data_IF_138625523050
#
_entry.id   IF_138625523050
#
_cell.length_a   1.000
_cell.length_b   1.000
_cell.length_c   1.000
_cell.angle_alpha   90.00
_cell.angle_beta   90.00
_cell.angle_gamma   90.00
#
_symmetry.space_group_name_H-M   'P 1'
#
loop_
_entity.id
_entity.type
_entity.pdbx_description
1 polymer ?
#
# COMPACT_ATOMS: atom_id res chain seq x y z
N UNK A 1 27.40 1.31 -30.97
CA UNK A 1 26.40 1.98 -29.90
C UNK A 1 27.27 1.82 -28.50
N UNK A 2 28.04 2.22 -27.56
CA UNK A 2 28.32 1.86 -26.54
C UNK A 2 27.26 1.64 -25.27
N UNK A 3 27.47 0.09 -24.60
CA UNK A 3 26.49 -0.21 -23.64
C UNK A 3 26.34 0.76 -22.51
N UNK A 4 25.57 1.75 -22.23
CA UNK A 4 25.34 2.98 -21.72
C UNK A 4 25.24 1.70 -19.83
N UNK A 5 26.59 2.30 -19.10
CA UNK A 5 26.58 1.83 -18.00
C UNK A 5 25.33 1.88 -17.32
N UNK A 6 24.71 0.31 -16.64
CA UNK A 6 23.25 -0.53 -15.87
C UNK A 6 23.92 0.22 -14.55
N UNK A 7 22.94 1.72 -14.62
CA UNK A 7 23.15 1.75 -13.28
C UNK A 7 22.31 1.23 -11.86
N UNK A 8 23.02 1.00 -11.10
CA UNK A 8 23.19 0.26 -10.13
C UNK A 8 21.56 1.22 -9.03
N UNK A 9 20.86 0.49 -8.70
CA UNK A 9 19.81 0.88 -7.75
C UNK A 9 20.83 1.06 -6.79
N UNK A 10 20.67 1.63 -5.71
CA UNK A 10 21.12 1.27 -4.49
C UNK A 10 19.10 1.23 -3.77
N UNK A 11 19.30 0.61 -2.49
CA UNK A 11 17.79 0.32 -1.84
C UNK A 11 18.11 1.00 -0.22
N UNK A 12 17.32 2.06 -0.18
CA UNK A 12 17.84 3.06 0.66
C UNK A 12 16.69 2.90 1.72
N UNK A 13 16.12 4.23 1.94
CA UNK A 13 14.78 4.68 2.94
C UNK A 13 13.80 4.02 2.61
N UNK A 14 13.76 4.42 1.05
CA UNK A 14 12.46 4.48 0.70
C UNK A 14 12.02 3.36 0.04
N UNK A 15 12.64 2.50 -0.77
CA UNK A 15 13.02 1.24 -0.73
C UNK A 15 12.50 0.22 0.52
N UNK A 16 13.02 0.45 1.51
CA UNK A 16 12.74 -0.43 2.79
C UNK A 16 11.39 0.22 3.53
N UNK A 17 10.66 1.23 3.41
CA UNK A 17 9.58 1.83 3.76
C UNK A 17 8.10 1.61 2.61
N UNK A 18 8.55 1.22 1.62
CA UNK A 18 7.35 0.78 0.49
C UNK A 18 7.69 -0.54 0.45
N UNK A 19 8.69 -1.66 1.23
CA UNK A 19 8.79 -3.12 1.16
C UNK A 19 7.93 -3.26 2.31
N UNK A 20 8.27 -2.68 3.39
CA UNK A 20 7.24 -2.55 4.77
C UNK A 20 5.90 -2.64 4.47
N UNK A 21 5.79 -1.27 3.64
CA UNK A 21 4.05 -0.98 2.94
C UNK A 21 3.36 -1.93 2.57
N UNK A 22 4.15 -2.77 1.43
CA UNK A 22 3.53 -3.77 0.60
C UNK A 22 3.86 -5.39 1.50
N UNK A 23 4.30 -5.35 3.01
CA UNK A 23 4.14 -6.44 3.84
C UNK A 23 3.41 -6.14 4.57
N UNK A 24 2.70 -4.64 4.88
CA UNK A 24 1.44 -4.24 4.87
C UNK A 24 0.52 -4.51 3.91
N UNK A 25 -0.72 -4.08 3.89
CA UNK A 25 -1.83 -4.62 2.83
C UNK A 25 -1.48 -5.95 2.79
N UNK A 26 -0.42 -6.69 2.19
CA UNK A 26 -0.70 -8.28 1.79
C UNK A 26 -0.34 -8.36 0.37
N UNK A 27 0.52 -7.45 -0.09
CA UNK A 27 0.61 -7.48 -1.91
C UNK A 27 1.99 -7.82 -1.81
N UNK A 28 1.99 -9.43 -2.54
CA UNK A 28 3.06 -9.63 -2.73
C UNK A 28 3.83 -8.77 -4.35
N UNK A 29 5.23 -8.65 -4.42
CA UNK A 29 5.41 -7.87 -5.85
C UNK A 29 5.67 -8.75 -6.50
N UNK A 30 6.45 -10.34 -6.23
CA UNK A 30 6.52 -10.85 -6.95
C UNK A 30 5.63 -11.22 -8.32
N UNK A 31 3.92 -11.29 -7.52
CA UNK A 31 2.70 -11.64 -8.48
C UNK A 31 2.18 -10.40 -8.64
N UNK A 32 1.88 -9.29 -8.19
CA UNK A 32 1.52 -7.69 -8.10
C UNK A 32 2.47 -6.55 -9.04
N UNK A 33 2.29 -6.90 -10.52
CA UNK A 33 2.96 -5.96 -11.08
C UNK A 33 3.18 -4.25 -11.02
N UNK A 34 2.62 -3.85 -10.57
CA UNK A 34 2.09 -2.30 -9.22
C UNK A 34 3.37 -2.31 -8.31
N UNK A 35 3.47 -3.55 -7.63
CA UNK A 35 4.28 -3.06 -6.10
C UNK A 35 5.76 -3.54 -6.69
N UNK A 36 5.71 -4.53 -7.85
CA UNK A 36 7.28 -4.16 -8.57
C UNK A 36 7.64 -2.65 -8.98
N UNK A 37 6.73 -2.17 -9.37
CA UNK A 37 7.09 -0.89 -10.19
C UNK A 37 7.21 -0.03 -9.23
N UNK A 38 6.42 0.02 -8.08
CA UNK A 38 6.24 0.79 -7.03
C UNK A 38 8.12 0.50 -5.98
N UNK A 39 8.39 -0.79 -6.08
CA UNK A 39 10.00 -0.78 -5.52
C UNK A 39 10.96 -0.22 -6.18
N UNK A 40 10.60 -0.86 -7.83
CA UNK A 40 11.68 0.51 -8.52
C UNK A 40 11.60 1.50 -8.53
N UNK A 41 10.41 1.96 -8.45
CA UNK A 41 10.49 3.61 -8.10
C UNK A 41 11.21 4.36 -6.94
N UNK A 42 11.07 3.36 -5.81
CA UNK A 42 11.27 3.64 -4.77
C UNK A 42 12.96 3.74 -4.55
N UNK A 43 13.44 2.11 -5.13
CA UNK A 43 15.13 2.38 -5.48
C UNK A 43 15.44 3.29 -6.43
N UNK A 44 14.92 3.90 -6.87
CA UNK A 44 15.14 5.02 -8.39
C UNK A 44 15.47 6.38 -7.60
N UNK A 45 13.84 6.60 -6.21
CA UNK A 45 13.87 7.64 -5.15
C UNK A 45 15.68 7.99 -4.77
N UNK A 46 16.15 6.59 -3.85
CA UNK A 46 16.90 6.37 -3.17
C UNK A 46 18.40 6.27 -3.79
N UNK A 47 18.15 6.61 -5.23
CA UNK A 47 19.84 6.62 -6.29
C UNK A 47 20.01 7.74 -6.72
N UNK A 48 18.77 8.30 -7.25
CA UNK A 48 18.90 9.83 -8.17
C UNK A 48 20.02 10.71 -7.57
N UNK A 49 20.77 11.32 -8.02
CA UNK A 49 21.45 12.23 -7.83
C UNK A 49 20.74 13.51 -8.48
N UNK A 50 20.06 13.56 -9.11
CA UNK A 50 19.47 14.48 -9.93
C UNK A 50 17.95 14.58 -9.13
N UNK A 51 18.11 15.98 -8.83
CA UNK A 51 16.82 16.46 -7.78
C UNK A 51 14.97 16.47 -8.83
N UNK A 52 15.45 16.48 -9.83
CA UNK A 52 14.02 16.56 -11.03
C UNK A 52 13.63 14.88 -11.34
N UNK A 53 14.60 14.25 -11.15
CA UNK A 53 14.09 12.82 -11.65
C UNK A 53 13.63 11.83 -10.20
N UNK A 54 14.32 12.55 -9.35
CA UNK A 54 13.92 12.34 -8.01
C UNK A 54 12.24 12.79 -7.68
N UNK A 55 12.30 13.50 -7.87
CA UNK A 55 10.50 14.09 -7.93
C UNK A 55 9.30 13.71 -8.36
N UNK A 56 10.09 13.44 -9.99
CA UNK A 56 9.37 12.85 -11.02
C UNK A 56 9.39 10.94 -10.33
N UNK A 57 9.80 10.63 -9.78
CA UNK A 57 10.26 8.84 -9.53
C UNK A 57 9.31 8.82 -8.05
N UNK A 58 9.51 10.09 -7.21
CA UNK A 58 8.51 10.23 -6.23
C UNK A 58 7.02 10.57 -6.41
N UNK A 59 6.78 10.94 -6.99
CA UNK A 59 5.64 11.28 -7.74
C UNK A 59 4.64 10.35 -8.43
N UNK A 60 5.46 9.55 -9.12
CA UNK A 60 4.73 7.98 -9.81
C UNK A 60 5.02 7.27 -8.62
N UNK A 61 5.74 6.78 -7.36
CA UNK A 61 6.00 6.21 -6.65
C UNK A 61 4.20 6.31 -6.06
N UNK A 62 3.72 7.96 -5.87
CA UNK A 62 2.87 7.64 -5.16
C UNK A 62 1.46 7.20 -5.73
N UNK A 63 1.72 7.42 -7.10
CA UNK A 63 0.74 6.86 -8.17
C UNK A 63 0.06 5.92 -8.05
N UNK A 64 1.26 4.95 -8.58
CA UNK A 64 1.51 3.75 -8.24
C UNK A 64 0.85 2.80 -6.62
N UNK A 65 1.48 3.46 -5.90
CA UNK A 65 1.27 3.08 -4.63
C UNK A 65 -0.23 3.36 -4.06
N UNK A 66 -1.24 4.35 -4.58
CA UNK A 66 -2.23 4.92 -4.48
C UNK A 66 -3.58 3.57 -5.37
N UNK A 67 -2.89 2.73 -6.28
CA UNK A 67 -3.44 1.89 -6.80
C UNK A 67 -2.96 0.65 -5.84
N UNK A 68 -2.08 0.26 -5.64
CA UNK A 68 -1.82 -0.86 -4.97
C UNK A 68 -2.81 -1.06 -3.48
N UNK A 69 -2.69 0.43 -3.03
CA UNK A 69 -3.51 0.26 -2.09
C UNK A 69 -5.07 0.46 -2.09
N UNK A 70 -5.68 0.44 -3.20
CA UNK A 70 -7.05 -0.06 -3.70
C UNK A 70 -7.08 -0.97 -4.31
N UNK A 71 -6.48 -1.92 -4.91
CA UNK A 71 -6.11 -3.43 -5.44
C UNK A 71 -5.92 -4.41 -3.95
N UNK A 72 -5.43 -3.95 -2.96
CA UNK A 72 -4.44 -4.60 -2.00
C UNK A 72 -6.17 -5.55 -1.48
N UNK A 73 -5.68 -6.59 -0.96
CA UNK A 73 -7.07 -7.58 -0.06
C UNK A 73 -7.42 -6.91 1.33
N UNK A 74 -8.82 -6.60 1.70
CA UNK A 74 -9.34 -6.26 2.54
C UNK A 74 -8.89 -7.20 3.55
N UNK A 75 -8.22 -6.37 4.59
CA UNK A 75 -7.30 -6.70 5.99
C UNK A 75 -8.59 -7.27 6.99
N UNK A 76 -8.40 -8.16 7.53
CA UNK A 76 -9.12 -8.79 8.93
C UNK A 76 -9.06 -7.60 10.10
N UNK A 77 -8.35 -6.21 10.04
CA UNK A 77 -8.13 -5.26 10.92
C UNK A 77 -9.07 -3.96 11.10
N UNK A 78 -10.21 -4.99 11.44
CA UNK A 78 -11.19 -3.49 11.89
C UNK A 78 -11.48 -3.17 9.84
N UNK A 79 -12.40 -4.23 9.22
CA UNK A 79 -12.73 -3.35 7.90
C UNK A 79 -14.02 -2.44 7.92
N UNK A 80 -14.29 -1.61 7.39
CA UNK A 80 -15.59 -0.58 7.66
C UNK A 80 -16.15 -1.36 6.92
N UNK A 81 -16.33 -2.76 6.38
CA UNK A 81 -17.52 -3.36 6.71
C UNK A 81 -18.10 -4.21 7.97
N UNK A 82 -16.84 -4.57 8.72
CA UNK A 82 -16.91 -4.93 10.09
C UNK A 82 -17.73 -4.15 11.14
N UNK A 83 -17.45 -2.69 10.61
CA UNK A 83 -17.87 -1.57 11.41
C UNK A 83 -19.37 -1.64 11.09
N UNK A 84 -19.72 -1.35 9.83
CA UNK A 84 -21.32 -1.64 9.48
C UNK A 84 -21.48 -2.96 10.24
N UNK A 85 -21.12 -3.49 9.61
CA UNK A 85 -21.73 -4.69 10.44
C UNK A 85 -22.37 -5.20 12.59
N UNK A 86 -21.42 -4.80 13.11
CA UNK A 86 -21.44 -4.30 14.53
C UNK A 86 -22.08 -3.55 14.73
N UNK A 87 -22.45 -2.44 13.52
CA UNK A 87 -23.16 -1.44 13.95
C UNK A 87 -24.48 -1.95 13.16
N UNK A 88 -25.04 -3.01 12.64
CA UNK A 88 -26.38 -3.40 12.36
C UNK A 88 -26.52 -4.26 13.81
N UNK A 89 -25.78 -5.23 14.18
CA UNK A 89 -25.76 -6.05 15.42
C UNK A 89 -26.28 -5.31 16.69
N UNK A 90 -25.82 -4.30 16.65
CA UNK A 90 -25.80 -2.95 17.74
C UNK A 90 -27.04 -2.58 17.96
N UNK A 91 -27.87 -2.86 16.52
CA UNK A 91 -28.91 -2.23 16.41
C UNK A 91 -30.30 -3.06 16.22
N UNK A 92 -29.69 -4.49 16.15
CA UNK A 92 -30.71 -5.96 16.00
C UNK A 92 -30.62 -6.68 16.95
N UNK A 93 -30.18 -5.89 18.19
CA UNK A 93 -30.09 -6.65 19.37
C UNK A 93 -31.35 -5.69 20.18
N UNK A 94 -32.36 -5.90 20.53
CA UNK A 94 -33.67 -5.65 21.03
C UNK A 94 -33.05 -5.93 22.64
N UNK A 95 -33.05 -5.34 23.15
CA UNK A 95 -32.95 -5.51 24.90
C UNK A 95 -34.73 -6.38 24.64
N UNK A 96 -34.13 -7.45 25.45
CA UNK A 96 -35.16 -8.33 25.40
C UNK A 96 -35.52 -7.81 27.25
N UNK A 97 -36.23 -7.23 27.52
CA UNK A 97 -37.10 -6.80 28.49
C UNK A 97 -38.45 -6.15 28.19
N UNK A 98 -39.22 -8.11 28.09
CA UNK A 98 -40.61 -7.65 28.05
C UNK A 98 -41.31 -7.52 29.50
N UNK A 99 -41.86 -7.19 29.64
CA UNK A 99 -42.78 -7.52 31.04
C UNK A 99 -43.82 -5.96 31.83
N UNK A 100 -44.73 -5.37 31.70
CA UNK A 100 -45.59 -5.77 32.45
C UNK A 100 -45.74 -4.97 33.96
N UNK A 101 -45.60 -4.47 34.57
CA UNK A 101 -46.07 -4.06 35.82
C UNK A 101 -46.72 -2.57 36.02
#
# INVERSE_FOLDING_TARGET
MGDAPKRRLRRGAVAAATTAQLHALGVDPASHALAAVALRLAAEVDSSPDPKATATAARELRQAMAVVVAAAPPRERGDKVDEIAKRRERRLSPQADEGTG
#
